data_IF_297326563049
#
_entry.id   IF_297326563049
#
_cell.length_a   1.000
_cell.length_b   1.000
_cell.length_c   1.000
_cell.angle_alpha   90.00
_cell.angle_beta   90.00
_cell.angle_gamma   90.00
#
_symmetry.space_group_name_H-M   'P 1'
#
loop_
_entity.id
_entity.type
_entity.pdbx_description
1 polymer ?
#
# COMPACT_ATOMS: atom_id res chain seq x y z
N UNK A 1 -0.71 4.40 -24.00
CA UNK A 1 -1.01 3.09 -24.08
C UNK A 1 -0.73 1.81 -23.42
N UNK A 2 0.41 1.73 -22.80
CA UNK A 2 0.75 0.54 -21.73
C UNK A 2 -0.27 0.50 -20.73
N UNK A 3 -0.55 1.80 -20.30
CA UNK A 3 -1.02 1.23 -19.04
C UNK A 3 -2.97 1.18 -19.36
N UNK A 4 -3.36 1.73 -20.50
CA UNK A 4 -4.54 1.45 -20.83
C UNK A 4 -4.89 -0.38 -21.61
N UNK A 5 -3.83 -1.01 -21.87
CA UNK A 5 -4.11 -1.87 -22.35
C UNK A 5 -3.71 -2.50 -20.76
N UNK A 6 -3.33 -2.37 -19.73
CA UNK A 6 -3.20 -2.51 -18.51
C UNK A 6 -4.52 -2.91 -17.67
N UNK A 7 -5.27 -1.98 -18.05
CA UNK A 7 -6.58 -1.34 -17.44
C UNK A 7 -7.77 -2.56 -18.26
N UNK A 8 -7.75 -2.59 -19.23
CA UNK A 8 -8.56 -3.31 -20.49
C UNK A 8 -8.32 -4.74 -20.18
N UNK A 9 -7.26 -5.16 -19.61
CA UNK A 9 -6.89 -7.02 -19.73
C UNK A 9 -6.87 -7.09 -18.23
N UNK A 10 -6.77 -6.49 -16.93
CA UNK A 10 -6.64 -6.70 -15.20
C UNK A 10 -8.70 -7.06 -15.08
N UNK A 11 -8.52 -8.29 -13.99
CA UNK A 11 -9.51 -8.04 -13.02
C UNK A 11 -9.34 -7.98 -12.06
N UNK A 12 -10.70 -7.70 -10.70
CA UNK A 12 -10.10 -7.61 -9.28
C UNK A 12 -9.80 -5.81 -8.90
N UNK A 13 -8.75 -5.80 -9.39
CA UNK A 13 -7.80 -4.21 -8.96
C UNK A 13 -6.49 -4.16 -9.86
N UNK A 14 -6.18 -2.72 -9.97
CA UNK A 14 -5.12 -2.44 -10.67
C UNK A 14 -4.52 -2.24 -9.12
N UNK A 15 -2.70 -2.66 -9.25
CA UNK A 15 -1.88 -2.73 -8.38
C UNK A 15 -0.71 -1.50 -9.34
N UNK A 16 -0.96 -0.38 -8.63
CA UNK A 16 0.00 0.79 -8.94
C UNK A 16 1.57 0.55 -7.77
N UNK A 17 2.28 0.43 -8.92
CA UNK A 17 3.57 0.23 -8.23
C UNK A 17 4.55 1.24 -8.48
N UNK A 18 5.02 2.31 -7.90
CA UNK A 18 5.64 3.39 -7.99
C UNK A 18 7.19 3.50 -6.98
N UNK A 19 8.20 3.20 -7.85
CA UNK A 19 9.46 3.15 -7.34
C UNK A 19 9.49 4.83 -7.23
N UNK A 20 9.11 5.79 -7.58
CA UNK A 20 9.70 6.91 -7.29
C UNK A 20 9.29 7.80 -6.10
N UNK A 21 9.45 7.39 -4.76
CA UNK A 21 10.25 8.26 -3.92
C UNK A 21 9.36 8.06 -2.71
N UNK A 22 8.89 6.91 -2.00
CA UNK A 22 8.18 6.60 -0.67
C UNK A 22 8.68 5.75 0.63
N UNK A 23 10.23 5.59 -0.70
CA UNK A 23 11.22 4.52 0.61
C UNK A 23 11.68 5.26 1.52
N UNK A 24 11.30 5.59 3.17
CA UNK A 24 12.62 5.60 3.76
C UNK A 24 12.00 6.92 4.71
N UNK A 25 11.18 8.15 4.50
CA UNK A 25 10.95 8.90 5.25
C UNK A 25 10.44 9.96 5.20
N UNK A 26 9.02 10.34 3.70
CA UNK A 26 9.01 11.41 3.18
C UNK A 26 7.11 11.64 3.71
N UNK A 27 6.60 12.34 4.26
CA UNK A 27 5.67 12.72 4.80
C UNK A 27 4.63 13.64 4.17
N UNK A 28 4.93 13.31 2.89
CA UNK A 28 3.90 14.07 1.38
C UNK A 28 4.25 13.08 0.62
N UNK A 29 2.68 12.88 0.52
CA UNK A 29 2.06 12.27 -1.32
C UNK A 29 3.28 13.18 -2.69
N UNK A 30 3.59 12.13 -2.59
CA UNK A 30 4.80 12.61 -4.59
C UNK A 30 2.82 13.35 -5.39
N UNK A 31 2.84 14.30 -5.64
CA UNK A 31 2.07 15.14 -6.70
C UNK A 31 1.77 14.08 -7.45
N UNK A 32 2.73 13.59 -8.08
CA UNK A 32 2.99 12.22 -9.25
C UNK A 32 2.01 11.47 -8.73
N UNK A 33 1.58 11.07 -7.94
CA UNK A 33 1.28 9.60 -7.16
C UNK A 33 -0.40 10.09 -7.23
N UNK A 34 -0.88 11.40 -6.67
CA UNK A 34 -2.08 11.28 -6.68
C UNK A 34 -2.53 12.07 -8.44
N UNK A 35 -1.65 12.54 -9.26
CA UNK A 35 -2.28 12.66 -10.95
C UNK A 35 -2.44 11.41 -11.31
N UNK A 36 -1.13 10.42 -11.59
CA UNK A 36 -1.51 9.17 -11.75
C UNK A 36 -2.49 8.41 -11.69
N UNK A 37 -2.85 8.41 -10.35
CA UNK A 37 -4.01 7.21 -9.27
C UNK A 37 -5.47 8.11 -10.01
N UNK A 38 -5.60 8.97 -10.16
CA UNK A 38 -7.17 9.96 -10.84
C UNK A 38 -7.00 9.81 -11.61
N UNK A 39 -5.48 9.62 -12.86
CA UNK A 39 -5.87 9.42 -14.01
C UNK A 39 -6.14 8.11 -14.54
N UNK A 40 -5.67 7.15 -13.75
CA UNK A 40 -5.95 5.64 -14.14
C UNK A 40 -7.53 5.65 -13.24
N UNK A 41 -7.44 5.85 -12.47
CA UNK A 41 -9.00 5.73 -12.00
C UNK A 41 -10.57 6.71 -12.89
N UNK A 42 -9.63 7.30 -13.93
CA UNK A 42 -10.81 8.32 -14.93
C UNK A 42 -10.27 7.19 -16.61
N UNK A 43 -9.93 5.67 -16.58
CA UNK A 43 -9.92 4.78 -17.29
C UNK A 43 -10.51 3.36 -17.20
N UNK A 44 -11.05 3.36 -16.35
CA UNK A 44 -11.16 2.02 -15.48
C UNK A 44 -11.91 2.14 -14.46
N UNK A 45 -13.15 1.15 -14.14
CA UNK A 45 -14.04 1.21 -12.87
C UNK A 45 -13.01 0.70 -11.89
N UNK A 46 -11.87 -0.73 -12.24
CA UNK A 46 -11.42 -0.82 -11.56
C UNK A 46 -11.00 -0.37 -9.66
N UNK A 47 -10.81 -0.87 -8.61
CA UNK A 47 -10.56 -0.36 -7.88
C UNK A 47 -8.56 0.06 -8.34
N UNK A 48 -8.44 1.18 -7.77
CA UNK A 48 -6.85 1.72 -7.92
C UNK A 48 -6.36 1.49 -6.21
N UNK A 49 -5.34 -0.01 -6.51
CA UNK A 49 -4.62 -0.21 -5.15
C UNK A 49 -3.18 0.25 -4.61
N UNK A 50 -2.40 0.61 -4.13
CA UNK A 50 -0.88 1.33 -3.88
C UNK A 50 -0.08 0.69 -2.94
N UNK A 51 1.04 0.30 -3.08
CA UNK A 51 2.21 -0.94 -2.59
C UNK A 51 3.14 0.00 -2.85
N UNK A 52 3.64 0.33 -1.76
CA UNK A 52 5.10 1.28 -2.12
C UNK A 52 5.51 1.18 -0.91
N UNK A 53 6.04 -0.02 -0.53
CA UNK A 53 6.93 -0.11 0.91
C UNK A 53 6.43 0.45 2.22
N UNK A 54 5.11 0.74 2.26
CA UNK A 54 3.99 0.90 3.25
C UNK A 54 4.34 0.13 4.88
N UNK A 55 5.43 1.36 5.65
CA UNK A 55 5.42 0.93 6.89
C UNK A 55 5.02 1.38 8.68
N UNK A 56 3.72 2.42 8.09
CA UNK A 56 3.46 2.74 8.92
C UNK A 56 2.17 3.62 8.97
N UNK A 57 1.78 3.46 9.54
CA UNK A 57 -0.23 4.17 9.99
C UNK A 57 -0.04 5.64 9.09
N UNK A 58 0.92 6.76 9.58
CA UNK A 58 0.53 8.11 8.91
C UNK A 58 0.42 7.47 7.30
N UNK A 59 1.53 7.00 6.64
CA UNK A 59 1.49 6.58 5.54
C UNK A 59 -0.34 5.91 4.92
N UNK A 60 -0.56 5.54 5.36
CA UNK A 60 -2.35 4.52 5.41
C UNK A 60 -3.06 5.51 5.28
N UNK A 61 -2.87 6.82 6.24
CA UNK A 61 -3.73 8.06 6.11
C UNK A 61 -3.91 8.47 5.18
N UNK A 62 -2.35 8.95 4.69
CA UNK A 62 -2.52 9.72 3.52
C UNK A 62 -2.85 9.25 1.92
N UNK A 63 -2.36 7.89 2.01
CA UNK A 63 -2.86 6.90 0.91
C UNK A 63 -4.22 6.88 0.47
N UNK A 64 -4.88 6.41 1.57
CA UNK A 64 -6.74 6.19 2.06
C UNK A 64 -6.87 7.39 1.36
N UNK A 65 -6.78 8.24 0.75
CA UNK A 65 -7.08 9.81 0.61
C UNK A 65 -7.28 9.72 -0.86
N UNK A 66 -6.81 8.61 -2.01
CA UNK A 66 -6.37 8.59 -3.04
C UNK A 66 -6.51 7.19 -3.96
N UNK A 67 -5.98 6.14 -3.21
CA UNK A 67 -6.67 4.78 -3.26
C UNK A 67 -7.62 4.13 -2.65
N UNK A 68 -8.23 3.04 -3.79
CA UNK A 68 -9.35 2.50 -3.18
C UNK A 68 -9.03 1.19 -2.55
N UNK A 69 -7.51 1.25 -2.09
CA UNK A 69 -6.81 -0.13 -1.65
C UNK A 69 -5.52 0.06 -1.03
N UNK A 70 -4.87 -0.49 -0.18
CA UNK A 70 -3.32 -0.26 0.11
C UNK A 70 -2.78 -1.64 0.92
N UNK A 71 -1.69 -1.66 -0.31
CA UNK A 71 -0.76 -3.31 0.08
C UNK A 71 0.22 -2.99 0.73
N UNK A 72 0.47 -3.47 1.65
CA UNK A 72 1.52 -4.30 2.92
C UNK A 72 2.15 -5.37 2.89
N UNK A 73 3.30 -5.42 2.42
CA UNK A 73 4.02 -6.86 2.36
C UNK A 73 5.41 -6.66 3.07
N UNK A 74 6.06 -5.89 2.55
CA UNK A 74 7.42 -5.82 3.47
C UNK A 74 7.60 -5.83 4.92
N UNK A 75 6.87 -4.38 5.37
CA UNK A 75 6.55 -4.22 6.66
C UNK A 75 6.03 -5.54 7.70
N UNK A 76 5.18 -6.59 7.23
CA UNK A 76 4.86 -7.99 7.85
C UNK A 76 6.06 -8.73 7.89
N UNK A 77 6.11 -8.87 6.74
CA UNK A 77 7.18 -9.83 6.69
C UNK A 77 8.67 -9.60 7.43
N UNK A 78 8.85 -8.57 7.74
CA UNK A 78 10.03 -7.74 8.58
C UNK A 78 9.47 -8.18 10.14
N UNK A 79 8.17 -7.81 10.38
CA UNK A 79 7.48 -7.94 12.08
C UNK A 79 7.62 -9.53 12.14
N UNK A 80 7.21 -10.32 10.91
CA UNK A 80 7.32 -11.85 11.15
C UNK A 80 8.69 -12.20 11.68
N UNK A 81 9.70 -12.20 10.91
CA UNK A 81 11.10 -12.49 11.04
C UNK A 81 11.50 -11.83 12.55
N UNK A 82 11.05 -10.36 12.93
CA UNK A 82 11.83 -10.03 13.93
C UNK A 82 11.63 -10.81 15.33
N UNK A 83 9.98 -11.03 15.58
CA UNK A 83 9.45 -12.08 16.69
C UNK A 83 9.34 -13.72 16.51
N UNK A 84 10.06 -14.08 15.36
CA UNK A 84 10.00 -15.81 14.83
C UNK A 84 11.34 -16.32 16.21
N UNK A 85 12.14 -15.61 16.39
CA UNK A 85 13.11 -16.50 17.77
C UNK A 85 12.34 -16.25 18.65
N UNK A 86 11.46 -15.42 19.09
CA UNK A 86 10.82 -15.14 20.52
C UNK A 86 9.69 -16.28 20.72
N UNK A 87 9.20 -16.64 19.46
CA UNK A 87 8.14 -17.88 18.98
C UNK A 87 7.01 -17.46 18.11
N UNK A 88 6.11 -18.32 17.72
CA UNK A 88 5.00 -17.99 17.01
C UNK A 88 3.61 -17.09 17.98
N UNK A 89 3.73 -17.40 19.08
CA UNK A 89 2.48 -16.39 19.61
C UNK A 89 3.03 -14.85 19.53
N UNK A 90 4.43 -14.25 19.80
CA UNK A 90 4.93 -13.34 19.45
C UNK A 90 4.52 -12.56 17.99
N UNK A 91 5.48 -13.69 16.93
CA UNK A 91 5.15 -13.39 15.92
C UNK A 91 3.27 -12.21 15.49
N UNK A 92 2.74 -13.90 15.96
CA UNK A 92 1.03 -13.04 15.98
C UNK A 92 0.63 -12.05 15.90
N UNK A 93 1.42 -11.83 17.23
CA UNK A 93 0.69 -10.53 17.92
C UNK A 93 1.69 -9.07 17.56
N UNK A 94 2.63 -9.49 17.16
CA UNK A 94 3.17 -8.44 16.64
C UNK A 94 2.47 -7.86 15.65
N UNK A 95 2.13 -8.80 14.42
CA UNK A 95 1.49 -8.54 13.00
C UNK A 95 0.13 -8.00 13.18
N UNK A 96 -0.60 -8.82 14.55
CA UNK A 96 -2.02 -8.21 14.96
C UNK A 96 -2.32 -6.62 15.28
N UNK A 97 -1.11 -6.18 16.03
CA UNK A 97 -0.86 -4.89 16.72
C UNK A 97 -0.59 -4.25 15.48
N UNK A 98 0.17 -4.17 14.38
CA UNK A 98 0.88 -3.39 13.48
C UNK A 98 -0.42 -3.55 13.16
N UNK A 99 -0.78 -4.21 12.22
CA UNK A 99 -2.57 -4.35 11.08
C UNK A 99 -3.45 -3.85 11.93
N UNK A 100 -3.48 -3.54 13.28
CA UNK A 100 -4.79 -2.70 13.60
C UNK A 100 -3.88 -1.01 14.03
N UNK A 101 -3.01 -0.78 14.46
CA UNK A 101 -2.56 0.05 13.70
C UNK A 101 -2.96 0.90 12.09
N UNK A 102 -2.23 0.35 11.29
CA UNK A 102 -2.97 0.87 9.95
C UNK A 102 -4.58 0.75 9.54
N UNK A 103 -4.91 0.00 9.99
CA UNK A 103 -6.85 -0.14 9.83
C UNK A 103 -7.20 1.21 10.66
N UNK A 104 -6.67 1.50 11.73
CA UNK A 104 -7.11 2.49 12.35
C UNK A 104 -6.88 4.13 11.65
N UNK A 105 -6.20 3.89 10.51
CA UNK A 105 -6.03 4.96 9.77
C UNK A 105 -6.52 5.31 8.46
N UNK A 106 -7.70 3.94 8.01
CA UNK A 106 -8.59 3.78 7.09
C UNK A 106 -9.73 4.56 6.82
#
# INVERSE_FOLDING_TARGET
>A
DRALRICETTSGFLYYVSVTGITGARQELPPEVVDQVSWLKSKTELPVCIGFGISQAAQVKMLSQVADGIIVGSAIVKRVASAAEIGKAAALENVRTFVQELVAEL
#
